data_IF_049418907317
#
_entry.id   IF_049418907317
#
_cell.length_a   1.000
_cell.length_b   1.000
_cell.length_c   1.000
_cell.angle_alpha   90.00
_cell.angle_beta   90.00
_cell.angle_gamma   90.00
#
_symmetry.space_group_name_H-M   'P 1'
#
loop_
_entity.id
_entity.type
_entity.pdbx_description
1 polymer ?
#
# COMPACT_ATOMS: atom_id res chain seq x y z
N UNK A 1 9.75 36.96 -11.66
CA UNK A 1 9.66 35.34 -12.16
C UNK A 1 10.77 35.07 -12.73
N UNK A 2 11.63 35.88 -13.88
CA UNK A 2 12.62 35.56 -14.47
C UNK A 2 13.58 35.32 -13.68
N UNK A 3 14.16 35.51 -12.66
CA UNK A 3 15.40 36.09 -11.71
C UNK A 3 15.28 34.73 -10.97
N UNK A 4 14.11 34.04 -10.40
CA UNK A 4 13.99 32.88 -9.65
C UNK A 4 14.64 31.68 -10.50
N UNK A 5 14.02 31.74 -11.65
CA UNK A 5 13.73 30.61 -12.79
C UNK A 5 15.96 30.68 -13.03
N UNK A 6 16.37 31.99 -13.07
CA UNK A 6 17.82 31.92 -13.40
C UNK A 6 18.76 31.21 -12.28
N UNK A 7 18.20 31.70 -10.94
CA UNK A 7 18.40 31.12 -9.86
C UNK A 7 18.47 29.39 -9.60
N UNK A 8 17.02 29.16 -9.94
CA UNK A 8 16.94 27.72 -10.10
C UNK A 8 18.06 26.60 -11.14
N UNK A 9 18.06 27.59 -12.64
CA UNK A 9 18.76 27.07 -12.99
C UNK A 9 20.39 26.88 -12.88
N UNK A 10 20.96 28.05 -11.57
CA UNK A 10 22.43 27.88 -11.43
C UNK A 10 22.58 26.80 -10.52
N UNK A 11 21.70 26.46 -9.47
CA UNK A 11 21.46 25.79 -8.86
C UNK A 11 21.29 24.02 -8.96
N UNK A 12 20.95 24.29 -9.96
CA UNK A 12 20.71 22.84 -10.70
C UNK A 12 21.50 22.65 -11.85
N UNK A 13 22.01 23.66 -12.11
CA UNK A 13 23.26 23.63 -13.22
C UNK A 13 24.75 22.54 -12.21
N UNK A 14 24.76 21.23 -12.05
CA UNK A 14 25.66 20.45 -11.08
C UNK A 14 27.43 20.70 -12.43
N UNK A 15 28.06 20.16 -11.54
CA UNK A 15 29.13 20.09 -12.73
C UNK A 15 29.41 18.87 -13.81
N UNK A 16 28.66 18.31 -13.34
CA UNK A 16 28.71 16.85 -14.14
C UNK A 16 27.37 16.75 -15.27
N UNK A 17 26.60 18.19 -15.23
CA UNK A 17 25.06 18.29 -15.87
C UNK A 17 25.16 19.30 -16.37
N UNK A 18 25.70 20.24 -17.42
CA UNK A 18 25.79 21.43 -17.60
C UNK A 18 24.42 21.46 -18.49
N UNK A 19 23.58 20.64 -18.69
CA UNK A 19 22.26 20.58 -19.52
C UNK A 19 21.31 21.36 -18.82
N UNK A 20 20.95 22.57 -19.67
CA UNK A 20 19.92 23.56 -18.75
C UNK A 20 18.52 22.35 -18.37
N UNK A 21 18.48 22.14 -17.41
CA UNK A 21 17.26 21.50 -17.17
C UNK A 21 15.90 22.37 -17.25
N UNK A 22 15.97 23.38 -17.18
CA UNK A 22 14.92 24.12 -17.19
C UNK A 22 14.79 25.03 -19.06
N UNK A 23 13.59 24.50 -19.59
CA UNK A 23 13.67 25.03 -20.63
C UNK A 23 12.23 26.39 -20.67
N UNK A 24 12.70 27.30 -21.62
CA UNK A 24 11.59 28.23 -21.42
C UNK A 24 11.18 28.01 -22.44
N UNK A 25 9.51 28.24 -23.03
CA UNK A 25 8.39 27.43 -23.52
C UNK A 25 7.61 28.50 -23.78
N UNK A 26 6.78 28.89 -24.54
CA UNK A 26 5.57 29.46 -24.89
C UNK A 26 4.28 29.31 -23.72
N UNK A 27 4.27 30.11 -22.85
CA UNK A 27 3.54 29.78 -21.40
C UNK A 27 3.77 29.21 -20.43
N UNK A 28 5.00 29.18 -20.27
CA UNK A 28 5.50 28.69 -18.87
C UNK A 28 6.91 28.12 -19.03
N UNK A 29 7.66 26.93 -18.53
CA UNK A 29 8.78 26.59 -18.03
C UNK A 29 8.65 24.97 -17.98
N UNK A 30 9.76 24.02 -19.04
CA UNK A 30 9.27 22.61 -18.91
C UNK A 30 10.65 22.10 -18.23
N UNK A 31 10.60 21.18 -17.39
CA UNK A 31 12.11 21.03 -16.29
C UNK A 31 11.81 19.11 -16.81
N UNK A 32 13.22 19.36 -16.79
CA UNK A 32 13.96 17.41 -17.18
C UNK A 32 14.44 17.48 -16.28
N UNK A 33 13.98 16.11 -15.79
CA UNK A 33 14.26 15.20 -14.54
C UNK A 33 14.71 13.69 -14.95
N UNK A 34 15.70 12.82 -14.15
CA UNK A 34 16.05 11.83 -14.75
C UNK A 34 15.09 10.83 -13.93
N UNK A 35 14.28 9.59 -14.84
CA UNK A 35 13.54 9.03 -13.55
C UNK A 35 13.96 8.61 -12.53
N UNK A 36 15.24 8.53 -12.23
CA UNK A 36 15.92 7.88 -10.81
C UNK A 36 15.89 9.46 -9.57
N UNK A 37 15.60 10.26 -10.39
CA UNK A 37 15.36 11.24 -9.34
C UNK A 37 14.17 12.45 -9.30
N UNK A 38 13.38 11.32 -9.60
CA UNK A 38 12.02 11.17 -9.58
C UNK A 38 11.10 10.51 -8.30
N UNK A 39 10.68 10.59 -7.14
CA UNK A 39 10.82 9.74 -5.87
C UNK A 39 9.40 8.91 -6.55
N UNK A 40 8.31 9.63 -7.41
CA UNK A 40 7.49 8.28 -7.93
C UNK A 40 7.75 7.52 -8.85
N UNK A 41 8.83 7.49 -9.50
CA UNK A 41 9.51 6.74 -10.28
C UNK A 41 10.29 5.25 -9.31
N UNK A 42 10.99 6.05 -8.58
CA UNK A 42 11.44 5.18 -7.59
C UNK A 42 10.51 4.34 -6.96
N UNK A 43 9.27 4.47 -6.21
CA UNK A 43 8.31 3.97 -5.45
C UNK A 43 8.01 2.74 -6.90
N UNK A 44 7.47 2.81 -7.94
CA UNK A 44 6.52 2.26 -9.30
C UNK A 44 7.79 1.57 -9.49
N UNK A 45 9.50 1.35 -8.91
CA UNK A 45 10.31 0.80 -9.47
C UNK A 45 10.07 -0.12 -8.30
N UNK A 46 10.43 0.34 -6.82
CA UNK A 46 10.61 -0.56 -6.08
C UNK A 46 9.56 -1.06 -5.78
N UNK A 47 8.08 -1.05 -6.07
CA UNK A 47 7.14 -1.96 -5.75
C UNK A 47 6.95 -2.88 -7.03
N UNK A 48 7.21 -2.49 -8.11
CA UNK A 48 7.76 -3.58 -9.10
C UNK A 48 8.26 -4.95 -8.44
N UNK A 49 9.72 -4.30 -8.44
CA UNK A 49 10.44 -5.46 -7.78
C UNK A 49 10.18 -5.92 -6.78
N UNK A 50 9.18 -5.29 -5.74
CA UNK A 50 8.75 -6.52 -4.58
C UNK A 50 7.81 -7.56 -5.24
N UNK A 51 6.78 -7.31 -6.18
CA UNK A 51 5.56 -7.58 -6.66
C UNK A 51 6.45 -9.12 -7.58
N UNK A 52 7.46 -8.35 -8.62
CA UNK A 52 8.49 -9.47 -9.14
C UNK A 52 9.01 -10.76 -8.22
N UNK A 53 9.80 -10.44 -6.96
CA UNK A 53 10.44 -11.24 -5.90
C UNK A 53 8.93 -12.14 -5.14
N UNK A 54 7.93 -11.64 -4.95
CA UNK A 54 6.70 -12.03 -4.32
C UNK A 54 6.33 -13.31 -5.59
N UNK A 55 6.11 -13.15 -6.84
CA UNK A 55 6.15 -13.81 -8.00
C UNK A 55 6.83 -15.54 -8.20
N UNK A 56 8.31 -14.79 -7.76
CA UNK A 56 9.24 -15.80 -8.00
C UNK A 56 9.80 -16.33 -6.14
N UNK A 57 8.62 -16.29 -5.55
CA UNK A 57 8.98 -17.39 -3.99
C UNK A 57 9.76 -16.62 -3.53
N UNK A 58 10.36 -15.46 -3.15
CA UNK A 58 10.76 -15.08 -2.48
C UNK A 58 10.50 -13.57 -2.31
N UNK A 59 9.72 -14.26 -0.56
CA UNK A 59 8.95 -13.17 0.09
C UNK A 59 9.94 -12.14 0.66
N UNK A 60 11.36 -12.78 1.54
CA UNK A 60 12.23 -11.91 1.96
C UNK A 60 12.23 -10.62 0.82
N UNK A 61 13.02 -11.10 -0.03
CA UNK A 61 13.34 -9.74 -0.92
C UNK A 61 11.96 -9.11 -1.53
N UNK A 62 11.03 -9.29 -1.46
CA UNK A 62 9.94 -8.84 -1.87
C UNK A 62 9.85 -7.72 -0.26
N UNK A 63 9.62 -8.50 1.10
CA UNK A 63 9.42 -7.12 2.36
C UNK A 63 10.56 -5.98 2.29
N UNK A 64 11.74 -6.33 1.13
CA UNK A 64 13.03 -5.26 1.31
C UNK A 64 12.64 -4.36 0.32
N UNK A 65 12.27 -4.72 -0.38
CA UNK A 65 11.90 -3.77 -1.70
C UNK A 65 10.48 -2.86 -1.75
N UNK A 66 9.42 -4.12 -0.89
CA UNK A 66 8.11 -2.74 -0.36
C UNK A 66 7.86 -2.24 0.70
N UNK A 67 9.24 -2.17 1.51
CA UNK A 67 9.27 -1.16 2.61
C UNK A 67 10.19 0.10 2.48
N UNK A 68 11.04 -0.20 0.87
CA UNK A 68 11.62 0.74 -0.03
C UNK A 68 10.87 1.94 -0.62
N UNK A 69 9.98 0.89 -1.12
CA UNK A 69 8.63 1.69 -1.89
C UNK A 69 8.20 2.59 -0.84
N UNK A 70 7.84 2.55 0.02
CA UNK A 70 6.65 3.09 1.28
C UNK A 70 7.81 3.77 1.64
N UNK A 71 8.83 3.71 2.09
CA UNK A 71 9.91 4.71 3.03
C UNK A 71 9.82 6.25 1.82
N UNK A 72 9.40 6.21 0.65
CA UNK A 72 10.10 7.15 -0.58
C UNK A 72 8.47 8.29 -0.01
N UNK A 73 7.28 7.80 0.57
CA UNK A 73 5.98 8.25 1.15
C UNK A 73 6.22 9.21 2.35
N UNK A 74 6.40 10.67 2.40
CA UNK A 74 6.84 11.60 3.23
C UNK A 74 5.54 12.74 3.84
N UNK A 75 4.34 11.96 2.82
CA UNK A 75 3.81 13.06 3.22
C UNK A 75 2.28 12.72 2.37
N UNK A 76 1.45 13.81 2.00
CA UNK A 76 0.30 13.46 0.74
C UNK A 76 0.62 13.55 -0.36
N UNK A 77 0.49 13.44 -1.54
CA UNK A 77 1.51 13.77 -2.69
C UNK A 77 0.87 14.66 -3.33
N UNK A 78 1.53 16.06 -3.83
CA UNK A 78 1.43 17.14 -3.92
C UNK A 78 0.47 17.88 -3.47
N UNK A 79 0.71 17.79 -2.20
CA UNK A 79 0.16 18.38 -1.32
C UNK A 79 -0.18 20.24 -1.13
N UNK A 80 0.99 21.01 -2.01
CA UNK A 80 1.68 22.06 -2.44
C UNK A 80 0.42 22.39 -3.70
N UNK A 81 -0.26 21.74 -4.35
CA UNK A 81 -1.04 22.21 -5.37
C UNK A 81 -2.59 22.43 -4.66
N UNK A 82 -3.30 22.74 -5.73
CA UNK A 82 -4.37 23.22 -5.97
C UNK A 82 -5.55 21.40 -5.53
N UNK A 83 -6.55 21.35 -5.47
CA UNK A 83 -7.41 20.43 -4.82
C UNK A 83 -7.45 19.64 -5.99
N UNK A 84 -8.17 21.00 -7.21
CA UNK A 84 -8.48 20.82 -8.54
C UNK A 84 -7.82 20.28 -9.80
N UNK A 85 -6.51 20.37 -8.83
CA UNK A 85 -5.37 20.09 -10.46
C UNK A 85 -4.51 18.98 -9.64
N UNK A 86 -4.63 18.08 -8.34
CA UNK A 86 -3.69 17.20 -8.05
C UNK A 86 -4.94 15.69 -7.50
N UNK A 87 -6.45 16.06 -7.96
CA UNK A 87 -6.84 15.09 -7.04
C UNK A 87 -7.00 13.69 -7.51
N UNK A 88 -6.61 13.77 -9.30
CA UNK A 88 -6.71 12.17 -10.42
C UNK A 88 -5.45 11.94 -10.00
N UNK A 89 -4.50 12.54 -10.13
CA UNK A 89 -2.94 12.02 -9.60
C UNK A 89 -2.62 11.26 -8.33
N UNK A 90 -3.16 12.16 -6.87
CA UNK A 90 -2.83 11.89 -5.88
C UNK A 90 -4.35 10.44 -5.86
N UNK A 91 -5.13 10.38 -6.32
CA UNK A 91 -5.76 9.34 -5.77
C UNK A 91 -5.28 7.99 -6.38
N UNK A 92 -4.77 8.03 -7.97
CA UNK A 92 -3.80 6.64 -8.62
C UNK A 92 -2.77 6.78 -7.77
N UNK A 93 -1.56 7.31 -7.31
CA UNK A 93 -0.62 7.15 -6.33
C UNK A 93 -1.20 6.36 -5.27
N UNK A 94 -2.14 7.16 -4.35
CA UNK A 94 -2.60 6.44 -3.21
C UNK A 94 -3.18 4.86 -3.38
N UNK A 95 -4.26 4.77 -4.30
CA UNK A 95 -4.33 3.40 -4.85
C UNK A 95 -3.01 2.21 -5.50
N UNK A 96 -2.33 3.02 -5.71
CA UNK A 96 -0.76 2.13 -5.52
C UNK A 96 -0.08 2.07 -4.70
N UNK A 97 0.17 3.10 -3.07
CA UNK A 97 0.18 2.72 -2.12
C UNK A 97 0.07 1.93 -1.24
N UNK A 98 -1.45 1.85 -1.82
CA UNK A 98 -2.59 0.79 -0.70
C UNK A 98 -2.08 -0.62 -1.41
N UNK A 99 -1.93 -0.97 -3.32
CA UNK A 99 -2.11 -2.26 -3.43
C UNK A 99 -0.38 -2.01 -2.79
N UNK A 100 1.20 -1.70 -2.50
CA UNK A 100 2.51 -1.94 -2.06
C UNK A 100 2.08 -2.57 -0.45
N UNK A 101 1.09 -1.98 0.28
CA UNK A 101 0.99 -2.62 1.77
C UNK A 101 -0.08 -3.41 1.45
N UNK A 102 -0.61 -3.65 0.83
CA UNK A 102 -1.44 -5.59 0.90
C UNK A 102 -0.36 -6.30 0.36
N UNK A 103 0.37 -6.09 -0.74
CA UNK A 103 1.75 -7.12 -1.10
C UNK A 103 2.65 -7.18 -0.05
N UNK A 104 3.15 -6.56 0.79
CA UNK A 104 3.59 -5.78 1.83
C UNK A 104 3.10 -6.77 2.86
N UNK A 105 2.05 -7.22 3.66
CA UNK A 105 1.28 -8.24 4.32
C UNK A 105 1.55 -9.56 3.69
N UNK A 106 0.84 -9.51 2.32
CA UNK A 106 1.19 -11.12 1.68
C UNK A 106 2.52 -11.28 2.06
N UNK A 107 3.62 -10.38 1.74
CA UNK A 107 5.11 -11.13 1.93
C UNK A 107 5.17 -11.40 3.61
N UNK A 108 4.88 -11.03 4.17
CA UNK A 108 5.02 -11.40 5.14
C UNK A 108 4.11 -12.12 6.10
N UNK A 109 3.07 -12.60 5.69
CA UNK A 109 2.23 -13.87 5.69
C UNK A 109 3.28 -14.81 5.08
N UNK A 110 3.97 -15.24 3.89
CA UNK A 110 3.67 -16.06 3.05
C UNK A 110 5.43 -16.14 4.04
N UNK A 111 5.94 -15.74 4.82
CA UNK A 111 6.94 -15.89 5.41
C UNK A 111 6.81 -16.55 6.75
N UNK A 112 5.08 -17.09 7.66
CA UNK A 112 4.69 -17.31 8.48
C UNK A 112 4.89 -16.48 9.33
N UNK A 113 4.84 -15.03 9.28
CA UNK A 113 5.39 -13.93 10.25
C UNK A 113 3.71 -13.35 10.55
N UNK A 114 2.70 -13.93 10.76
CA UNK A 114 1.62 -13.45 10.86
C UNK A 114 1.43 -12.38 12.13
N UNK A 115 1.95 -12.95 13.16
CA UNK A 115 2.19 -11.94 14.36
C UNK A 115 3.05 -10.46 13.81
N UNK A 116 3.83 -10.45 13.46
CA UNK A 116 4.22 -9.14 12.66
C UNK A 116 3.05 -8.57 11.85
N UNK A 117 2.09 -8.88 11.35
CA UNK A 117 1.00 -8.02 10.37
C UNK A 117 0.15 -7.56 11.26
N UNK A 118 -0.36 -7.95 12.68
CA UNK A 118 -1.69 -8.09 13.41
C UNK A 118 -1.13 -6.48 13.67
N UNK A 119 -0.46 -5.45 14.28
CA UNK A 119 -0.75 -4.21 14.85
C UNK A 119 -1.17 -3.56 13.59
N UNK A 120 -0.51 -3.38 12.45
CA UNK A 120 -0.71 -2.59 11.35
C UNK A 120 -2.05 -3.27 10.55
N UNK A 121 -2.58 -4.53 10.90
CA UNK A 121 -3.86 -4.80 10.09
C UNK A 121 -5.40 -4.17 11.46
N UNK A 122 -4.82 -4.08 12.98
CA UNK A 122 -5.90 -3.06 13.44
C UNK A 122 -5.63 -1.60 13.09
N UNK A 123 -4.76 -1.22 12.64
CA UNK A 123 -4.47 0.12 12.60
C UNK A 123 -5.53 0.56 11.29
N UNK A 124 -5.13 -0.66 10.20
CA UNK A 124 -6.05 -0.13 9.12
C UNK A 124 -7.27 -0.76 9.12
N UNK A 125 -7.47 -1.73 10.47
CA UNK A 125 -9.09 -1.72 10.59
C UNK A 125 -10.05 -1.26 10.84
N UNK A 126 -9.73 0.08 11.73
CA UNK A 126 -10.22 1.23 12.36
C UNK A 126 -9.85 2.46 11.51
N UNK A 127 -9.14 2.47 10.25
CA UNK A 127 -8.85 4.00 9.42
C UNK A 127 -10.10 3.35 8.35
N UNK A 128 -10.31 2.13 7.89
CA UNK A 128 -11.02 1.66 7.00
C UNK A 128 -11.51 0.25 7.29
N UNK A 129 -12.84 0.57 8.16
CA UNK A 129 -14.01 -0.35 8.76
C UNK A 129 -14.73 -1.12 7.55
N UNK A 130 -14.68 -0.42 6.86
CA UNK A 130 -15.47 -0.72 5.11
C UNK A 130 -14.93 -2.02 4.56
N UNK A 131 -13.71 -2.39 4.48
CA UNK A 131 -12.86 -2.99 4.14
C UNK A 131 -12.70 -4.44 4.57
N UNK A 132 -13.82 -4.97 4.17
CA UNK A 132 -13.60 -6.65 5.01
C UNK A 132 -12.84 -7.14 4.83
N UNK A 133 -12.07 -6.95 3.25
CA UNK A 133 -11.00 -8.06 3.44
C UNK A 133 -9.32 -7.77 4.18
N UNK A 134 -9.47 -6.72 4.94
CA UNK A 134 -8.45 -6.07 5.92
C UNK A 134 -9.09 -7.11 7.43
N UNK A 135 -10.55 -7.11 7.83
CA UNK A 135 -10.29 -7.72 8.64
C UNK A 135 -10.94 -9.83 8.38
N UNK A 136 -10.92 -9.94 7.18
CA UNK A 136 -10.28 -11.34 7.17
C UNK A 136 -8.92 -11.78 7.24
N UNK A 137 -7.83 -10.71 6.91
CA UNK A 137 -6.75 -11.00 7.07
C UNK A 137 -6.58 -10.37 8.45
N UNK A 138 -6.74 -10.24 9.30
CA UNK A 138 -6.57 -9.98 10.76
C UNK A 138 -7.39 -10.99 11.39
N UNK A 139 -8.28 -11.71 11.26
CA UNK A 139 -8.47 -12.72 11.90
C UNK A 139 -7.85 -13.97 11.72
N UNK A 140 -7.14 -14.51 10.33
CA UNK A 140 -6.18 -15.17 9.77
C UNK A 140 -5.12 -15.03 10.56
N UNK A 141 -4.70 -13.90 10.40
CA UNK A 141 -2.97 -13.58 11.49
C UNK A 141 -3.12 -14.14 12.80
N UNK A 142 -4.14 -13.65 13.49
CA UNK A 142 -4.83 -13.94 14.60
C UNK A 142 -4.79 -15.41 14.99
N UNK A 143 -5.28 -16.16 14.39
CA UNK A 143 -6.11 -17.65 14.51
C UNK A 143 -4.04 -18.29 14.59
N UNK A 144 -3.55 -17.90 13.38
CA UNK A 144 -2.54 -18.48 13.19
C UNK A 144 -1.07 -18.20 14.17
N UNK A 145 -1.62 -17.07 15.16
CA UNK A 145 -0.45 -16.68 15.92
C UNK A 145 -1.15 -17.62 17.73
N UNK A 146 -1.92 -18.07 16.91
CA UNK A 146 -2.78 -18.85 18.52
C UNK A 146 -3.63 -17.55 19.38
N UNK A 147 -4.21 -16.70 18.81
CA UNK A 147 -5.26 -15.55 19.84
C UNK A 147 -6.30 -15.73 19.12
N UNK A 148 -7.11 -16.93 18.93
CA UNK A 148 -8.44 -17.23 18.51
C UNK A 148 -9.66 -16.78 19.04
N UNK A 149 -9.27 -16.40 20.53
CA UNK A 149 -10.63 -15.15 21.46
C UNK A 149 -10.26 -13.58 21.02
N UNK A 150 -9.10 -13.47 20.76
CA UNK A 150 -9.52 -12.28 19.62
C UNK A 150 -9.61 -12.11 18.32
N UNK A 151 -9.54 -12.80 17.88
CA UNK A 151 -9.82 -13.05 16.70
C UNK A 151 -11.72 -12.92 16.19
N UNK A 152 -12.15 -13.64 16.95
CA UNK A 152 -13.39 -13.32 17.53
C UNK A 152 -14.30 -12.55 18.35
N UNK A 153 -13.65 -11.59 19.17
CA UNK A 153 -13.56 -10.39 19.51
C UNK A 153 -13.51 -9.33 18.44
N UNK A 154 -12.71 -9.76 17.12
CA UNK A 154 -12.32 -8.67 15.94
C UNK A 154 -13.52 -9.21 15.22
N UNK A 155 -14.04 -9.98 14.98
CA UNK A 155 -15.18 -10.28 14.18
C UNK A 155 -16.22 -9.72 14.78
N UNK A 156 -16.26 -9.47 16.24
CA UNK A 156 -17.59 -9.27 16.80
C UNK A 156 -17.58 -7.29 16.45
N UNK A 157 -16.81 -6.80 16.04
CA UNK A 157 -16.28 -5.44 16.03
C UNK A 157 -17.01 -5.21 14.78
N UNK A 158 -16.33 -6.22 13.52
CA UNK A 158 -16.47 -5.96 12.29
C UNK A 158 -18.22 -6.25 11.81
N UNK A 159 -18.81 -7.24 12.66
CA UNK A 159 -19.99 -7.43 12.57
C UNK A 159 -20.84 -6.24 12.45
N UNK A 160 -21.00 -5.50 14.32
CA UNK A 160 -21.59 -4.64 14.50
C UNK A 160 -21.14 -3.58 13.75
N UNK A 161 -20.12 -3.43 13.29
CA UNK A 161 -19.91 -1.83 12.32
C UNK A 161 -20.65 -2.06 11.24
N UNK A 162 -20.29 -3.05 10.18
CA UNK A 162 -21.65 -3.75 8.86
C UNK A 162 -22.79 -3.18 9.07
N UNK A 163 -23.40 -4.06 10.20
CA UNK A 163 -24.98 -4.72 10.20
C UNK A 163 -25.31 -2.79 11.28
N UNK A 164 -24.79 -2.61 12.37
CA UNK A 164 -25.50 -1.41 13.04
C UNK A 164 -25.19 -0.40 12.36
N UNK A 165 -23.93 0.43 11.68
CA UNK A 165 -23.35 1.50 10.58
C UNK A 165 -23.87 1.35 9.55
N UNK A 166 -24.11 0.45 8.81
CA UNK A 166 -24.09 0.34 7.05
C UNK A 166 -25.70 -0.12 6.87
N UNK A 167 -26.02 -1.21 7.89
CA UNK A 167 -26.84 -1.89 7.44
C UNK A 167 -26.86 -3.24 6.99
N UNK A 168 -25.43 -3.38 6.67
CA UNK A 168 -25.78 -4.95 5.85
C UNK A 168 -25.08 -5.57 6.00
N UNK A 169 -25.18 -7.15 5.89
CA UNK A 169 -24.63 -8.26 6.73
C UNK A 169 -23.23 -8.32 5.96
N UNK A 170 -22.05 -9.30 7.01
CA UNK A 170 -20.77 -9.65 6.15
C UNK A 170 -20.35 -10.27 5.18
N UNK A 171 -19.68 -9.90 4.28
CA UNK A 171 -19.56 -10.87 3.10
C UNK A 171 -19.53 -12.39 3.02
N UNK A 172 -19.32 -13.04 2.83
CA UNK A 172 -19.12 -14.78 2.90
C UNK A 172 -18.62 -14.79 3.29
N UNK A 173 -16.92 -13.86 3.08
CA UNK A 173 -15.49 -14.72 3.40
C UNK A 173 -15.57 -14.61 4.74
N UNK A 174 -15.94 -13.47 5.36
CA UNK A 174 -16.01 -13.29 6.79
C UNK A 174 -17.13 -13.67 7.58
N UNK A 175 -18.42 -14.27 6.75
CA UNK A 175 -18.82 -15.14 7.74
C UNK A 175 -18.27 -16.59 7.62
N UNK A 176 -17.64 -16.83 6.95
CA UNK A 176 -16.80 -18.18 6.46
C UNK A 176 -15.91 -18.46 7.61
N UNK A 177 -14.75 -17.24 7.76
CA UNK A 177 -13.52 -17.38 8.75
C UNK A 177 -14.21 -17.50 10.02
N UNK A 178 -15.78 -16.76 10.35
CA UNK A 178 -16.54 -17.17 11.97
C UNK A 178 -16.89 -18.30 11.96
N UNK A 179 -16.90 -18.99 11.03
CA UNK A 179 -17.44 -20.67 11.35
C UNK A 179 -16.63 -21.43 11.23
N UNK A 180 -15.31 -21.40 11.10
CA UNK A 180 -14.41 -21.89 10.71
C UNK A 180 -13.40 -21.97 12.12
N UNK A 181 -13.57 -20.58 13.18
CA UNK A 181 -13.24 -20.12 14.25
C UNK A 181 -14.14 -20.51 15.15
N UNK A 182 -15.09 -20.74 15.14
CA UNK A 182 -16.37 -21.29 15.93
C UNK A 182 -15.75 -22.94 15.90
N UNK A 183 -15.87 -23.52 14.60
CA UNK A 183 -15.77 -25.04 14.78
C UNK A 183 -14.76 -25.76 15.64
N UNK A 184 -13.21 -24.47 15.44
CA UNK A 184 -12.30 -24.91 15.79
C UNK A 184 -11.29 -25.96 14.79
N UNK A 185 -11.73 -25.37 14.19
CA UNK A 185 -10.74 -25.99 12.16
C UNK A 185 -9.75 -25.02 12.15
N UNK A 186 -9.25 -24.88 11.04
CA UNK A 186 -7.78 -25.22 10.96
C UNK A 186 -8.19 -23.65 9.84
N UNK A 187 -8.08 -22.18 9.84
CA UNK A 187 -8.42 -21.29 9.43
C UNK A 187 -7.40 -20.94 8.05
N UNK A 188 -8.03 -21.19 7.03
CA UNK A 188 -7.26 -21.38 5.57
C UNK A 188 -7.74 -19.86 5.09
N UNK A 189 -6.09 -19.52 4.87
CA UNK A 189 -6.06 -18.16 4.36
C UNK A 189 -7.15 -17.82 2.77
N UNK A 190 -8.23 -17.26 2.55
CA UNK A 190 -9.07 -17.07 1.51
C UNK A 190 -7.72 -16.40 0.48
N UNK A 191 -7.26 -15.49 0.75
CA UNK A 191 -6.70 -14.48 0.21
C UNK A 191 -5.13 -14.97 -0.75
N UNK A 192 -4.83 -16.37 -0.94
CA UNK A 192 -3.84 -16.33 -1.95
C UNK A 192 -4.30 -16.27 -3.10
N UNK A 193 -4.43 -14.78 -3.35
CA UNK A 193 -3.71 -14.22 -4.85
C UNK A 193 -3.14 -15.52 -5.58
N UNK A 194 -3.78 -16.16 -6.05
CA UNK A 194 -2.96 -17.48 -7.32
C UNK A 194 -1.67 -16.53 -8.25
N UNK A 195 -0.66 -15.84 -7.86
CA UNK A 195 -0.06 -15.38 -8.11
C UNK A 195 0.26 -16.01 -9.49
N UNK A 196 -0.49 -16.85 -10.03
CA UNK A 196 0.27 -17.52 -11.41
C UNK A 196 -0.53 -17.15 -12.18
N UNK A 197 -2.29 -16.13 -11.59
CA UNK A 197 -3.11 -15.78 -12.90
C UNK A 197 -2.77 -14.50 -13.43
N UNK A 198 -1.65 -13.80 -13.09
CA UNK A 198 -1.59 -12.58 -13.62
C UNK A 198 -0.56 -12.30 -14.35
N UNK A 199 -0.91 -13.04 -15.98
CA UNK A 199 -0.11 -12.78 -17.41
C UNK A 199 -0.56 -11.57 -17.85
#
# INVERSE_FOLDING_TARGET
MKTYVSQLRRKLADANDPENRIESRAGGYRVFADRRELDVCLFEEAARRGRDALHDGDPGRAVEHLNAALELWRGDPFEELPVEVRQAETSKLEEQRWAVREDLLDAHVALGQHHVVIPTLRALTIEYPTREHLWCRLLVALCHSGRRAEALAAYQTAYRFLVNELGIEPGAELRQLHQQMLAGDEVTEPFRRDLRQIR
#
